data_IF_025369720241
#
_entry.id   IF_025369720241
#
_cell.length_a   1.000
_cell.length_b   1.000
_cell.length_c   1.000
_cell.angle_alpha   90.00
_cell.angle_beta   90.00
_cell.angle_gamma   90.00
#
_symmetry.space_group_name_H-M   'P 1'
#
loop_
_entity.id
_entity.type
_entity.pdbx_description
1 polymer ?
#
# COMPACT_ATOMS: atom_id res chain seq x y z
N UNK A 1 -19.21 -12.13 37.02
CA UNK A 1 -19.08 -11.20 36.30
C UNK A 1 -17.72 -11.60 36.38
N UNK A 2 -16.78 -10.89 35.18
CA UNK A 2 -15.42 -10.46 34.64
C UNK A 2 -14.83 -9.14 35.24
N UNK A 3 -13.67 -9.28 36.12
CA UNK A 3 -13.28 -8.02 36.30
C UNK A 3 -12.85 -6.85 35.43
N UNK A 4 -12.54 -5.89 36.24
CA UNK A 4 -11.72 -4.88 34.94
C UNK A 4 -10.45 -5.44 34.81
N UNK A 5 -9.70 -6.03 35.56
CA UNK A 5 -8.48 -6.55 35.28
C UNK A 5 -7.74 -7.45 34.27
N UNK A 6 -8.92 -8.49 35.04
CA UNK A 6 -8.74 -10.16 34.39
C UNK A 6 -9.29 -9.64 32.50
N UNK A 7 -10.40 -8.44 32.42
CA UNK A 7 -10.97 -8.13 31.01
C UNK A 7 -9.43 -7.83 30.30
N UNK A 8 -8.78 -6.50 31.32
CA UNK A 8 -7.31 -6.15 30.65
C UNK A 8 -6.32 -6.62 29.94
N UNK A 9 -6.26 -8.23 31.17
CA UNK A 9 -4.95 -8.84 30.77
C UNK A 9 -5.84 -9.89 29.51
N UNK A 10 -6.69 -10.27 29.67
CA UNK A 10 -7.42 -10.70 28.36
C UNK A 10 -6.92 -9.95 26.86
N UNK A 11 -7.36 -8.56 26.95
CA UNK A 11 -7.25 -8.16 25.73
C UNK A 11 -5.47 -7.82 25.57
N UNK A 12 -5.01 -7.95 26.04
CA UNK A 12 -3.62 -7.55 26.41
C UNK A 12 -2.74 -9.13 25.46
N UNK A 13 -3.46 -9.93 25.76
CA UNK A 13 -3.01 -11.76 25.77
C UNK A 13 -3.60 -11.61 23.99
N UNK A 14 -4.59 -11.54 23.79
CA UNK A 14 -4.92 -11.30 22.76
C UNK A 14 -4.81 -10.54 21.61
N UNK A 15 -4.09 -9.19 21.92
CA UNK A 15 -3.64 -7.97 21.17
C UNK A 15 -2.16 -8.73 20.45
N UNK A 16 -1.44 -9.34 21.38
CA UNK A 16 -0.04 -9.56 21.33
C UNK A 16 -0.21 -10.78 20.64
N UNK A 17 -1.21 -11.60 20.44
CA UNK A 17 -1.85 -12.71 19.73
C UNK A 17 -2.52 -12.26 17.93
N UNK A 18 -3.18 -11.39 18.01
CA UNK A 18 -3.41 -10.68 16.72
C UNK A 18 -2.36 -10.02 15.91
N UNK A 19 -1.31 -9.06 17.20
CA UNK A 19 0.14 -8.45 16.38
C UNK A 19 1.08 -9.82 15.83
N UNK A 20 0.93 -10.89 16.62
CA UNK A 20 2.08 -12.25 15.80
C UNK A 20 1.31 -12.40 14.57
N UNK A 21 0.58 -12.57 14.75
CA UNK A 21 -0.36 -13.10 13.36
C UNK A 21 -0.56 -11.72 12.12
N UNK A 22 -0.34 -11.24 12.48
CA UNK A 22 -0.76 -9.87 11.72
C UNK A 22 0.47 -9.68 10.75
N UNK A 23 1.86 -9.83 11.55
CA UNK A 23 3.30 -10.02 10.96
C UNK A 23 3.37 -10.93 10.52
N UNK A 24 3.04 -11.59 11.02
CA UNK A 24 3.27 -13.10 9.90
C UNK A 24 2.71 -13.29 8.34
N UNK A 25 1.62 -12.51 8.37
CA UNK A 25 0.89 -12.49 7.28
C UNK A 25 1.66 -11.69 6.64
N UNK A 26 1.81 -10.57 6.91
CA UNK A 26 2.87 -9.29 6.40
C UNK A 26 3.87 -10.17 5.94
N UNK A 27 4.66 -10.96 6.49
CA UNK A 27 5.89 -11.32 6.29
C UNK A 27 5.78 -12.01 5.21
N UNK A 28 4.84 -13.05 4.82
CA UNK A 28 4.64 -14.26 4.15
C UNK A 28 4.34 -13.56 2.72
N UNK A 29 3.45 -11.99 2.44
CA UNK A 29 3.22 -11.18 1.13
C UNK A 29 4.11 -10.58 1.04
N UNK A 30 5.01 -10.58 1.75
CA UNK A 30 6.48 -10.00 1.13
C UNK A 30 7.48 -10.29 0.76
N UNK A 31 7.40 -11.52 1.48
CA UNK A 31 8.13 -12.72 0.81
C UNK A 31 7.61 -13.50 -0.85
N UNK A 32 5.87 -13.16 -0.87
CA UNK A 32 5.67 -14.00 -2.43
C UNK A 32 5.56 -12.95 -3.63
N UNK A 33 6.05 -10.99 -2.90
CA UNK A 33 5.87 -10.26 -4.28
C UNK A 33 6.93 -10.32 -4.36
N UNK A 34 7.23 -10.51 -5.75
CA UNK A 34 8.44 -10.37 -6.77
C UNK A 34 8.98 -9.03 -6.45
N UNK A 35 10.67 -9.30 -6.70
CA UNK A 35 11.55 -7.76 -6.42
C UNK A 35 12.72 -7.97 -6.79
N UNK A 36 13.69 -6.94 -7.07
CA UNK A 36 14.96 -6.86 -7.37
C UNK A 36 14.94 -6.43 -8.86
N UNK A 37 16.30 -5.77 -9.13
CA UNK A 37 16.46 -5.30 -10.03
C UNK A 37 16.30 -5.33 -11.42
N UNK A 38 15.53 -6.82 -11.83
CA UNK A 38 14.92 -6.86 -13.18
C UNK A 38 13.34 -6.93 -12.97
N UNK A 39 12.82 -6.25 -11.75
CA UNK A 39 11.49 -6.20 -11.35
C UNK A 39 10.61 -4.64 -11.18
N UNK A 40 10.15 -4.43 -11.53
CA UNK A 40 9.50 -2.84 -11.36
C UNK A 40 7.70 -2.79 -11.26
N UNK A 41 7.78 -1.90 -10.42
CA UNK A 41 6.24 -1.80 -9.82
C UNK A 41 5.55 -1.61 -11.15
N UNK A 42 4.17 -1.83 -10.82
CA UNK A 42 3.07 -1.19 -12.17
C UNK A 42 2.14 -1.00 -11.69
N UNK A 43 1.60 0.04 -12.24
CA UNK A 43 -0.22 0.87 -11.48
C UNK A 43 -0.85 0.69 -12.54
N UNK A 44 -1.95 0.32 -12.09
CA UNK A 44 -3.17 -0.32 -13.05
C UNK A 44 -3.99 0.82 -13.00
N UNK A 45 -4.31 1.35 -13.83
CA UNK A 45 -4.64 2.90 -13.73
C UNK A 45 -6.25 2.93 -13.60
N UNK A 46 -7.33 1.96 -13.40
CA UNK A 46 -8.32 1.33 -13.06
C UNK A 46 -8.34 1.31 -11.28
N UNK A 47 -7.59 1.40 -11.19
CA UNK A 47 -7.96 1.06 -9.60
C UNK A 47 -6.60 2.16 -8.92
N UNK A 48 -5.82 2.68 -9.26
CA UNK A 48 -5.41 3.73 -8.90
C UNK A 48 -6.50 5.22 -8.41
N UNK A 49 -6.15 5.48 -7.51
CA UNK A 49 -7.14 6.24 -7.01
C UNK A 49 -6.13 8.00 -6.80
N UNK A 50 -5.17 8.26 -6.54
CA UNK A 50 -4.37 8.74 -6.71
C UNK A 50 -4.17 9.55 -5.22
N UNK A 51 -3.86 8.40 -4.17
CA UNK A 51 -3.86 8.68 -3.08
C UNK A 51 -2.29 8.92 -2.75
N UNK A 52 -1.33 9.33 -3.33
CA UNK A 52 -0.26 10.17 -3.17
C UNK A 52 0.69 9.10 -2.76
N UNK A 53 0.22 8.57 -2.04
CA UNK A 53 1.36 7.45 -0.64
C UNK A 53 2.47 6.73 -1.62
N UNK A 54 2.56 6.17 -2.85
CA UNK A 54 3.49 5.61 -3.56
C UNK A 54 4.26 6.57 -3.65
N UNK A 55 4.02 8.09 -3.79
CA UNK A 55 5.33 8.88 -3.96
C UNK A 55 5.95 9.03 -2.62
N UNK A 56 5.32 9.59 -1.76
CA UNK A 56 6.16 9.49 -0.05
C UNK A 56 7.16 8.29 0.13
N UNK A 57 7.13 7.05 -0.47
CA UNK A 57 7.51 6.00 -0.11
C UNK A 57 8.88 5.38 -1.79
N UNK A 58 8.68 6.06 -2.46
CA UNK A 58 9.61 6.01 -3.18
C UNK A 58 10.97 7.32 -3.23
N UNK A 59 12.14 6.29 -2.96
CA UNK A 59 13.19 7.04 -2.99
C UNK A 59 14.16 7.61 -4.14
N UNK A 60 13.87 6.69 -5.82
CA UNK A 60 14.03 6.38 -6.67
C UNK A 60 13.86 7.75 -7.77
N UNK A 61 12.89 8.84 -7.39
CA UNK A 61 12.12 9.26 -8.18
C UNK A 61 11.17 8.43 -9.18
N UNK A 62 11.04 7.16 -8.96
CA UNK A 62 10.37 6.33 -10.04
C UNK A 62 9.11 6.68 -10.51
N UNK A 63 8.16 8.16 -10.02
CA UNK A 63 6.81 7.91 -10.08
C UNK A 63 6.75 9.08 -10.75
N UNK A 64 5.58 8.93 -11.91
CA UNK A 64 5.16 10.26 -12.58
C UNK A 64 3.72 10.29 -12.14
N UNK A 65 3.09 11.40 -11.25
CA UNK A 65 1.59 11.93 -11.16
C UNK A 65 1.27 12.52 -12.34
N UNK A 66 0.14 12.48 -12.82
CA UNK A 66 -0.65 13.27 -14.23
C UNK A 66 -2.30 12.91 -13.99
N UNK A 67 -2.87 13.68 -14.03
CA UNK A 67 -4.22 14.31 -13.91
C UNK A 67 -4.91 13.18 -15.74
N UNK A 68 -6.07 12.68 -14.78
CA UNK A 68 -6.64 11.91 -15.85
C UNK A 68 -8.37 12.44 -15.37
N UNK A 69 -9.18 13.11 -16.26
CA UNK A 69 -10.53 12.87 -15.96
C UNK A 69 -11.70 12.10 -15.26
N UNK A 70 -11.85 12.54 -13.96
CA UNK A 70 -12.66 11.00 -13.43
C UNK A 70 -13.64 10.71 -14.33
N UNK A 71 -13.81 9.22 -14.49
CA UNK A 71 -14.95 8.50 -14.74
C UNK A 71 -16.16 8.34 -13.86
N UNK A 72 -17.10 9.34 -13.81
CA UNK A 72 -18.03 9.19 -12.99
C UNK A 72 -19.13 9.59 -13.91
N UNK A 73 -20.07 8.35 -13.66
CA UNK A 73 -21.70 8.92 -14.72
C UNK A 73 -22.43 9.50 -13.74
N UNK A 74 -21.95 10.17 -12.13
CA UNK A 74 -22.71 10.88 -11.67
C UNK A 74 -22.27 12.41 -11.24
N UNK A 75 -20.87 12.34 -11.50
CA UNK A 75 -20.52 13.61 -11.33
C UNK A 75 -19.62 13.90 -11.85
N UNK A 76 -18.97 15.24 -12.53
CA UNK A 76 -17.91 16.03 -13.11
C UNK A 76 -17.01 16.64 -11.94
N UNK A 77 -15.44 15.99 -11.77
CA UNK A 77 -14.45 16.08 -11.54
C UNK A 77 -13.69 16.00 -11.86
N UNK A 78 -12.43 17.18 -12.02
CA UNK A 78 -12.12 18.00 -12.84
C UNK A 78 -10.29 17.35 -12.44
N UNK A 79 -10.35 16.79 -11.74
CA UNK A 79 -8.98 15.96 -11.22
C UNK A 79 -9.02 14.72 -10.34
N UNK A 80 -8.96 13.74 -11.40
CA UNK A 80 -8.64 12.13 -10.91
C UNK A 80 -6.94 12.23 -11.68
N UNK A 81 -6.07 12.54 -9.84
CA UNK A 81 -4.62 11.84 -10.23
C UNK A 81 -4.08 10.58 -10.04
N UNK A 82 -3.55 10.39 -11.00
CA UNK A 82 -2.66 8.67 -11.21
C UNK A 82 -1.40 8.85 -11.53
N UNK A 83 -0.73 7.68 -10.76
CA UNK A 83 0.55 7.48 -10.98
C UNK A 83 1.14 6.32 -11.32
N UNK A 84 1.63 6.95 -12.34
CA UNK A 84 2.62 5.98 -13.61
C UNK A 84 4.37 5.74 -12.90
N UNK A 85 4.70 4.59 -13.16
CA UNK A 85 6.24 4.25 -12.97
C UNK A 85 6.60 4.80 -14.30
N UNK A 86 7.96 5.45 -14.03
CA UNK A 86 9.44 5.36 -14.56
C UNK A 86 10.31 4.08 -14.51
N UNK A 87 10.34 3.26 -15.42
CA UNK A 87 10.55 2.03 -15.34
C UNK A 87 12.31 1.85 -15.10
N UNK A 88 12.77 2.50 -15.85
CA UNK A 88 14.20 2.87 -15.98
C UNK A 88 15.15 3.09 -14.96
N UNK A 89 14.14 4.46 -13.76
CA UNK A 89 14.41 4.43 -12.29
C UNK A 89 13.96 3.85 -11.35
N UNK A 90 12.96 2.52 -11.71
CA UNK A 90 12.55 1.97 -11.21
C UNK A 90 13.37 0.89 -10.02
N UNK A 91 13.87 0.58 -8.82
CA UNK A 91 14.89 -0.04 -8.55
C UNK A 91 14.12 -1.81 -7.98
N UNK A 92 13.01 -1.71 -7.96
CA UNK A 92 12.29 -3.34 -7.81
C UNK A 92 12.00 -3.33 -6.13
N UNK A 93 12.30 -2.19 -5.52
CA UNK A 93 12.63 -2.31 -4.26
C UNK A 93 11.74 -2.84 -2.75
N UNK A 94 10.21 -2.58 -3.81
CA UNK A 94 8.91 -3.10 -3.68
C UNK A 94 8.40 -2.59 -2.33
N UNK A 95 8.66 -1.01 -1.91
CA UNK A 95 7.77 -0.34 -0.65
C UNK A 95 6.71 0.21 -0.97
N UNK A 96 6.38 0.69 -2.83
CA UNK A 96 5.16 1.44 -2.99
C UNK A 96 4.38 0.17 -3.52
N UNK A 97 4.15 -0.86 -3.18
CA UNK A 97 3.60 -2.24 -3.62
C UNK A 97 2.75 -2.59 -2.49
#
# INVERSE_FOLDING_TARGET
MTSSDELRERRQKEAVRIRTSLNRLRGEQRASVKGGEHTVAFVEERLCIGCDQCTIVCDDSAIEVYKVPMASPLMTVESNQKAKIIRDDCTGCRLCV
#
